data_IF_664468042512
#
_entry.id   IF_664468042512
#
_cell.length_a   1.000
_cell.length_b   1.000
_cell.length_c   1.000
_cell.angle_alpha   90.00
_cell.angle_beta   90.00
_cell.angle_gamma   90.00
#
_symmetry.space_group_name_H-M   'P 1'
#
loop_
_entity.id
_entity.type
_entity.pdbx_description
1 polymer ?
#
# COMPACT_ATOMS: atom_id res chain seq x y z
N UNK A 1 -50.22 -2.62 -5.04
CA UNK A 1 -50.00 -2.33 -3.81
C UNK A 1 -48.52 -2.00 -4.79
N UNK A 2 -48.47 -1.17 -3.68
CA UNK A 2 -47.54 0.17 -4.23
C UNK A 2 -46.08 -0.05 -2.88
N UNK A 3 -45.02 -0.46 -3.51
CA UNK A 3 -43.91 -1.09 -2.95
C UNK A 3 -43.03 0.25 -2.37
N UNK A 4 -43.36 0.90 -1.70
CA UNK A 4 -42.81 2.29 -0.85
C UNK A 4 -41.47 2.22 -1.59
N UNK A 5 -41.18 3.55 -2.45
CA UNK A 5 -39.30 3.19 -2.68
C UNK A 5 -38.49 3.75 -1.59
N UNK A 6 -38.45 3.04 -0.52
CA UNK A 6 -37.57 3.34 0.64
C UNK A 6 -36.18 3.69 0.04
N UNK A 7 -35.89 4.94 -0.08
CA UNK A 7 -34.34 4.98 -0.68
C UNK A 7 -33.27 5.38 0.91
N UNK A 8 -32.97 3.45 0.79
CA UNK A 8 -32.09 4.07 1.96
C UNK A 8 -30.71 4.87 2.15
N UNK A 9 -30.44 5.43 3.00
CA UNK A 9 -29.02 6.40 2.80
C UNK A 9 -27.79 5.54 2.77
N UNK A 10 -26.86 5.57 1.65
CA UNK A 10 -25.95 5.14 1.40
C UNK A 10 -24.99 4.65 2.38
N UNK A 11 -24.91 5.72 3.57
CA UNK A 11 -24.26 4.68 4.82
C UNK A 11 -25.21 3.60 5.79
N UNK A 12 -26.70 3.54 5.74
CA UNK A 12 -27.33 2.77 6.61
C UNK A 12 -27.68 1.68 5.42
N UNK A 13 -27.32 1.60 4.00
CA UNK A 13 -27.28 0.59 3.63
C UNK A 13 -26.03 -0.28 3.41
N UNK A 14 -24.79 0.39 3.71
CA UNK A 14 -23.77 0.18 4.12
C UNK A 14 -23.75 -0.60 5.42
N UNK A 15 -24.05 0.08 6.30
CA UNK A 15 -24.20 -0.79 7.57
C UNK A 15 -25.08 -2.00 7.77
N UNK A 16 -26.53 -1.84 7.60
CA UNK A 16 -27.17 -2.53 7.13
C UNK A 16 -26.22 -4.26 6.65
N UNK A 17 -25.74 -3.95 5.39
CA UNK A 17 -24.91 -4.78 4.62
C UNK A 17 -23.60 -5.57 5.14
N UNK A 18 -22.72 -4.42 5.89
CA UNK A 18 -21.34 -4.77 6.73
C UNK A 18 -21.85 -5.10 8.35
N UNK A 19 -22.97 -5.04 9.15
CA UNK A 19 -23.46 -6.04 9.97
C UNK A 19 -23.73 -7.68 9.47
N UNK A 20 -24.79 -7.80 8.64
CA UNK A 20 -25.19 -9.12 7.81
C UNK A 20 -24.13 -9.60 7.18
N UNK A 21 -22.99 -9.07 6.91
CA UNK A 21 -21.60 -9.51 5.90
C UNK A 21 -20.48 -9.81 7.57
N UNK A 22 -20.84 -9.39 8.28
CA UNK A 22 -19.84 -9.70 9.79
C UNK A 22 -20.45 -10.87 10.21
N UNK A 23 -21.66 -11.04 10.42
CA UNK A 23 -22.39 -12.11 10.81
C UNK A 23 -21.79 -13.35 10.10
N UNK A 24 -21.72 -13.20 8.90
CA UNK A 24 -21.45 -14.12 7.63
C UNK A 24 -19.59 -14.70 8.03
N UNK A 25 -19.08 -13.70 8.12
CA UNK A 25 -17.69 -13.44 8.13
C UNK A 25 -17.32 -14.34 9.30
N UNK A 26 -17.79 -13.92 10.40
CA UNK A 26 -17.43 -14.84 12.04
C UNK A 26 -17.95 -15.73 12.16
N UNK A 27 -19.25 -15.87 11.56
CA UNK A 27 -19.31 -18.15 11.53
C UNK A 27 -18.72 -18.42 9.91
N UNK A 28 -18.07 -18.30 9.25
CA UNK A 28 -16.69 -18.89 8.12
C UNK A 28 -15.62 -19.20 8.39
N UNK A 29 -15.22 -17.66 9.61
CA UNK A 29 -13.87 -17.64 10.38
C UNK A 29 -13.87 -18.87 11.25
N UNK A 30 -14.42 -19.38 11.98
CA UNK A 30 -14.66 -20.16 13.61
C UNK A 30 -14.52 -21.07 12.30
N UNK A 31 -15.84 -21.77 11.82
CA UNK A 31 -15.89 -23.41 10.72
C UNK A 31 -14.14 -23.37 10.11
N UNK A 32 -14.23 -22.20 9.71
CA UNK A 32 -12.40 -22.82 8.25
C UNK A 32 -11.49 -22.51 9.39
N UNK A 33 -11.17 -22.34 10.91
CA UNK A 33 -10.43 -22.94 11.86
C UNK A 33 -10.10 -23.95 12.15
N UNK A 34 -11.11 -25.25 11.64
CA UNK A 34 -11.03 -26.58 12.12
C UNK A 34 -10.51 -27.24 10.57
N UNK A 35 -10.56 -26.78 9.39
CA UNK A 35 -10.42 -27.48 7.99
C UNK A 35 -9.24 -27.24 8.04
N UNK A 36 -7.98 -26.95 8.59
CA UNK A 36 -6.48 -27.17 7.70
C UNK A 36 -5.72 -27.18 8.98
N UNK A 37 -6.45 -27.82 9.93
CA UNK A 37 -5.67 -28.33 11.54
C UNK A 37 -4.31 -29.24 11.28
N UNK A 38 -4.99 -30.56 10.55
CA UNK A 38 -3.75 -31.08 10.16
C UNK A 38 -2.45 -30.78 8.77
N UNK A 39 -2.74 -29.97 8.11
CA UNK A 39 -1.74 -29.12 7.33
C UNK A 39 -1.28 -28.00 8.42
N UNK A 40 -1.66 -27.06 8.95
CA UNK A 40 -1.35 -26.40 10.20
C UNK A 40 -0.33 -26.88 11.05
N UNK A 41 -0.49 -27.84 11.59
CA UNK A 41 0.25 -29.15 12.70
C UNK A 41 2.00 -29.22 11.65
N UNK A 42 1.59 -29.87 10.54
CA UNK A 42 2.72 -29.96 9.64
C UNK A 42 4.00 -28.66 9.25
N UNK A 43 3.35 -27.43 8.98
CA UNK A 43 4.13 -26.58 8.63
C UNK A 43 4.66 -25.75 10.26
N UNK A 44 3.87 -25.96 11.16
CA UNK A 44 4.18 -25.68 13.01
C UNK A 44 5.24 -26.53 12.81
N UNK A 45 5.26 -27.75 13.05
CA UNK A 45 6.75 -28.85 13.00
C UNK A 45 7.74 -28.53 12.22
N UNK A 46 7.58 -27.95 10.50
CA UNK A 46 8.82 -27.02 10.15
C UNK A 46 9.38 -26.08 10.33
N UNK A 47 8.45 -24.84 11.14
CA UNK A 47 8.60 -23.91 11.68
C UNK A 47 9.32 -24.00 12.92
N UNK A 48 9.28 -25.07 13.61
CA UNK A 48 9.76 -25.25 14.77
C UNK A 48 11.23 -25.84 14.54
N UNK A 49 11.13 -26.48 13.71
CA UNK A 49 12.71 -26.98 12.90
C UNK A 49 13.87 -25.85 12.38
N UNK A 50 13.19 -25.38 11.93
CA UNK A 50 13.84 -24.66 11.12
C UNK A 50 14.21 -23.17 11.43
N UNK A 51 12.97 -22.57 11.94
CA UNK A 51 12.98 -21.26 12.57
C UNK A 51 13.56 -21.21 13.85
N UNK A 52 12.74 -21.75 14.73
CA UNK A 52 13.18 -21.98 16.02
C UNK A 52 14.23 -22.65 17.01
N UNK A 53 14.46 -23.56 16.00
CA UNK A 53 15.89 -24.33 16.58
C UNK A 53 16.99 -24.32 15.58
N UNK A 54 16.62 -24.36 14.60
CA UNK A 54 17.94 -23.91 13.32
C UNK A 54 17.89 -22.56 12.79
N UNK A 55 17.00 -21.48 14.18
CA UNK A 55 18.06 -20.27 13.34
C UNK A 55 17.71 -19.95 12.50
N UNK A 56 17.19 -20.25 11.56
CA UNK A 56 16.66 -19.56 9.74
C UNK A 56 15.80 -18.48 10.05
N UNK A 57 16.49 -17.56 8.82
CA UNK A 57 15.37 -16.82 8.49
C UNK A 57 14.75 -16.71 7.29
N UNK A 58 13.32 -17.03 7.31
CA UNK A 58 12.24 -17.21 6.53
C UNK A 58 11.63 -16.16 6.06
N UNK A 59 10.94 -15.81 4.82
CA UNK A 59 10.16 -14.64 4.33
C UNK A 59 8.52 -15.52 4.52
N UNK A 60 7.95 -14.68 4.87
CA UNK A 60 5.97 -15.14 4.93
C UNK A 60 5.53 -15.77 4.26
N UNK A 61 5.91 -15.08 2.91
CA UNK A 61 5.77 -15.76 1.28
C UNK A 61 5.80 -17.10 1.22
N UNK A 62 7.27 -17.22 1.24
CA UNK A 62 7.89 -19.04 1.78
C UNK A 62 7.42 -19.59 2.17
N UNK A 63 6.70 -18.92 3.73
CA UNK A 63 6.31 -20.12 4.61
C UNK A 63 4.50 -20.18 4.10
N UNK A 64 3.81 -19.53 3.40
CA UNK A 64 2.64 -19.48 2.72
C UNK A 64 2.82 -19.93 1.77
N UNK A 65 3.61 -20.31 0.62
CA UNK A 65 4.41 -21.55 -0.54
C UNK A 65 4.01 -22.77 0.27
N UNK A 66 4.89 -22.92 1.17
CA UNK A 66 4.84 -24.22 1.86
C UNK A 66 3.75 -24.77 2.43
N UNK A 67 3.31 -24.37 3.05
CA UNK A 67 1.31 -23.96 3.42
C UNK A 67 0.23 -24.54 2.47
N UNK A 68 0.49 -23.74 1.11
CA UNK A 68 0.00 -24.44 0.01
C UNK A 68 0.31 -25.78 -0.54
N UNK A 69 1.61 -26.10 -0.54
CA UNK A 69 1.88 -27.37 -0.28
C UNK A 69 1.70 -28.62 -0.05
N UNK A 70 1.11 -28.23 1.45
CA UNK A 70 1.18 -28.67 2.81
C UNK A 70 -0.26 -29.30 2.06
N UNK A 71 -1.14 -28.09 2.38
CA UNK A 71 -2.66 -28.32 2.66
C UNK A 71 -2.89 -29.01 1.30
N UNK A 72 -2.28 -29.13 0.01
CA UNK A 72 -2.46 -29.81 -1.51
C UNK A 72 -2.15 -31.47 -1.39
N UNK A 73 -1.10 -31.83 -0.53
CA UNK A 73 -0.50 -33.06 0.09
C UNK A 73 -1.53 -33.83 1.02
N UNK A 74 -1.92 -33.09 1.87
CA UNK A 74 -2.36 -33.94 3.35
C UNK A 74 -4.11 -33.89 3.04
N UNK A 75 -4.66 -32.96 2.58
CA UNK A 75 -5.50 -32.82 2.67
C UNK A 75 -6.41 -32.70 1.29
N UNK A 76 -5.84 -32.41 0.51
CA UNK A 76 -6.31 -32.63 -1.08
C UNK A 76 -7.23 -30.85 -1.35
N UNK A 77 -7.07 -30.13 -0.98
CA UNK A 77 -7.28 -28.84 -1.02
C UNK A 77 -6.50 -27.82 -1.17
N UNK A 78 -7.54 -26.97 -2.31
CA UNK A 78 -6.46 -25.80 -2.76
C UNK A 78 -6.34 -24.31 -2.11
N UNK A 79 -5.76 -24.37 -1.22
CA UNK A 79 -5.35 -22.96 -0.60
C UNK A 79 -4.95 -21.99 -1.36
N UNK A 80 -4.90 -21.92 -2.37
CA UNK A 80 -3.82 -20.94 -3.26
C UNK A 80 -4.46 -19.49 -3.14
N UNK A 81 -5.33 -18.93 -3.03
CA UNK A 81 -6.08 -17.95 -2.05
C UNK A 81 -5.80 -17.98 -0.63
N UNK A 82 -5.37 -18.48 0.34
CA UNK A 82 -4.70 -18.24 1.82
C UNK A 82 -4.40 -17.09 1.73
N UNK A 83 -4.83 -16.20 2.77
CA UNK A 83 -4.42 -14.47 3.03
C UNK A 83 -2.97 -15.20 3.94
N UNK A 84 -1.79 -14.16 3.41
CA UNK A 84 -0.79 -14.29 4.17
C UNK A 84 -0.86 -13.57 5.94
N UNK A 85 -1.88 -12.34 6.27
CA UNK A 85 -1.95 -12.05 7.50
C UNK A 85 -3.20 -13.02 8.46
N UNK A 86 -3.74 -14.09 7.77
CA UNK A 86 -4.31 -15.14 9.09
C UNK A 86 -3.05 -16.09 8.93
N UNK A 87 -2.17 -16.58 8.06
CA UNK A 87 -0.84 -17.35 8.60
C UNK A 87 -0.35 -16.95 9.63
N UNK A 88 0.19 -15.55 9.73
CA UNK A 88 0.83 -14.63 10.22
C UNK A 88 0.27 -14.59 12.12
N UNK A 89 -1.37 -14.28 12.19
CA UNK A 89 -2.02 -14.71 13.33
C UNK A 89 -1.88 -15.84 14.10
N UNK A 90 -2.13 -16.60 12.60
CA UNK A 90 -1.92 -18.56 13.43
C UNK A 90 -0.14 -18.73 13.67
N UNK A 91 0.89 -17.85 13.16
CA UNK A 91 2.04 -18.77 13.51
C UNK A 91 2.40 -17.92 14.78
N UNK A 92 1.97 -16.33 15.26
CA UNK A 92 1.87 -16.06 16.47
C UNK A 92 1.34 -16.69 17.78
N UNK A 93 0.07 -17.06 17.29
CA UNK A 93 -0.65 -17.91 18.49
C UNK A 93 -0.14 -18.81 18.56
N UNK A 94 1.01 -19.64 18.01
CA UNK A 94 1.40 -21.05 18.24
C UNK A 94 2.69 -20.88 18.71
N UNK A 95 3.74 -19.78 18.35
CA UNK A 95 4.95 -19.60 18.52
C UNK A 95 5.23 -18.05 19.16
N UNK A 96 5.22 -17.59 19.95
CA UNK A 96 5.02 -16.46 20.81
C UNK A 96 6.43 -15.81 20.57
N UNK A 97 7.43 -16.82 20.37
CA UNK A 97 8.81 -16.36 20.53
C UNK A 97 9.41 -16.09 19.10
N UNK A 98 8.27 -15.86 18.39
CA UNK A 98 8.73 -15.27 16.60
C UNK A 98 8.76 -14.01 16.24
N UNK A 99 9.46 -13.48 15.89
CA UNK A 99 9.66 -11.72 15.43
C UNK A 99 9.53 -12.04 13.65
N UNK A 100 8.14 -11.00 13.59
CA UNK A 100 7.78 -10.51 12.19
C UNK A 100 8.50 -9.24 11.72
N UNK A 101 9.68 -9.49 10.83
CA UNK A 101 10.49 -7.61 10.78
C UNK A 101 9.56 -7.20 9.25
N UNK A 102 9.08 -6.07 9.03
CA UNK A 102 8.31 -5.51 7.87
C UNK A 102 9.05 -4.80 7.01
N UNK A 103 10.05 -5.36 5.82
CA UNK A 103 10.55 -4.47 5.16
C UNK A 103 10.37 -3.16 4.56
N UNK A 104 11.01 -2.37 4.70
CA UNK A 104 10.99 -0.88 4.26
C UNK A 104 10.06 -0.93 2.86
N UNK A 105 10.59 -1.83 1.84
CA UNK A 105 9.83 -1.56 0.64
C UNK A 105 8.41 -2.48 0.92
N UNK A 106 7.36 -1.76 0.51
CA UNK A 106 5.91 -2.38 0.63
C UNK A 106 5.84 -3.70 -0.36
N UNK A 107 6.59 -3.87 -1.22
CA UNK A 107 6.30 -5.24 -1.87
C UNK A 107 7.25 -6.99 -1.58
N UNK A 108 7.97 -6.19 -0.73
CA UNK A 108 7.98 -7.50 0.07
C UNK A 108 7.60 -7.72 1.12
N UNK A 109 7.29 -9.07 1.51
CA UNK A 109 6.90 -9.75 2.32
C UNK A 109 7.81 -9.84 3.85
N UNK A 110 7.33 -9.96 5.01
CA UNK A 110 7.55 -9.97 6.13
C UNK A 110 8.79 -11.24 6.34
N UNK A 111 9.97 -10.91 6.90
CA UNK A 111 11.19 -11.65 7.37
C UNK A 111 10.59 -12.43 8.57
N UNK A 112 10.49 -13.51 8.92
CA UNK A 112 10.25 -14.28 10.39
C UNK A 112 11.54 -15.02 10.83
N UNK A 113 11.72 -15.08 12.03
CA UNK A 113 12.86 -15.65 12.90
C UNK A 113 12.50 -15.58 14.48
N UNK A 114 13.07 -16.23 15.24
CA UNK A 114 12.95 -15.73 16.43
C UNK A 114 13.79 -14.52 16.87
N UNK A 115 13.20 -14.29 18.59
CA UNK A 115 13.50 -13.00 18.95
C UNK A 115 15.21 -12.74 19.06
N UNK A 116 16.11 -14.19 19.48
CA UNK A 116 17.37 -14.37 19.98
C UNK A 116 18.20 -13.58 18.68
N UNK A 117 17.19 -13.24 17.31
CA UNK A 117 18.19 -12.98 15.71
C UNK A 117 18.25 -11.61 15.11
N UNK A 118 17.68 -11.15 16.36
CA UNK A 118 16.98 -9.78 16.02
C UNK A 118 18.16 -8.67 15.19
N UNK A 119 19.38 -8.97 15.69
CA UNK A 119 20.63 -7.90 14.64
C UNK A 119 21.11 -8.60 13.75
N UNK A 120 20.73 -9.98 13.05
CA UNK A 120 20.77 -10.96 11.86
C UNK A 120 19.74 -10.02 10.69
N UNK A 121 18.83 -9.84 10.92
CA UNK A 121 17.78 -9.11 10.45
C UNK A 121 17.66 -7.55 9.88
N UNK A 122 18.61 -6.86 10.81
CA UNK A 122 19.08 -5.58 10.94
C UNK A 122 20.39 -5.77 9.61
N UNK A 123 20.90 -6.61 10.37
CA UNK A 123 22.25 -7.03 8.66
C UNK A 123 21.84 -7.26 7.60
N UNK A 124 20.98 -8.07 7.07
CA UNK A 124 20.53 -8.39 6.55
C UNK A 124 19.67 -7.32 5.40
N UNK A 125 19.33 -6.86 6.12
CA UNK A 125 18.38 -5.42 5.86
C UNK A 125 19.56 -4.23 5.01
N UNK A 126 20.80 -4.30 6.09
CA UNK A 126 21.78 -3.50 5.05
C UNK A 126 22.88 -4.00 4.43
N UNK A 127 22.73 -5.23 4.24
CA UNK A 127 23.56 -6.08 3.05
C UNK A 127 22.55 -6.31 1.61
N UNK A 128 21.37 -6.02 2.01
CA UNK A 128 20.22 -5.71 1.01
C UNK A 128 20.11 -4.19 0.48
N UNK A 129 20.58 -3.30 1.08
CA UNK A 129 20.61 -1.65 0.86
C UNK A 129 22.25 -2.09 0.10
N UNK A 130 23.26 -2.55 0.19
CA UNK A 130 24.57 -2.52 -0.13
C UNK A 130 24.41 -3.32 -1.99
N UNK A 131 23.62 -4.49 -2.00
CA UNK A 131 23.85 -5.36 -3.03
C UNK A 131 23.07 -4.49 -4.12
N UNK A 132 22.46 -3.57 -3.88
CA UNK A 132 22.30 -2.73 -4.95
C UNK A 132 23.29 -1.32 -5.04
N UNK A 133 24.49 -1.13 -4.59
CA UNK A 133 25.52 -0.98 -4.96
C UNK A 133 26.70 -0.81 -4.88
N UNK A 134 27.17 -1.83 -5.61
CA UNK A 134 28.27 -2.03 -6.44
C UNK A 134 28.91 -3.04 -7.34
N UNK A 135 29.44 -2.68 -8.56
CA UNK A 135 30.00 -3.36 -9.12
C UNK A 135 30.45 -4.82 -9.61
N UNK A 136 30.26 -5.19 -11.32
CA UNK A 136 31.26 -5.79 -11.28
C UNK A 136 31.55 -5.42 -12.73
N UNK A 137 32.82 -5.10 -12.65
CA UNK A 137 33.24 -4.11 -14.28
C UNK A 137 34.36 -5.40 -14.75
N UNK A 138 34.05 -5.94 -16.03
CA UNK A 138 34.47 -7.03 -16.64
C UNK A 138 34.38 -6.60 -18.04
N UNK A 139 35.32 -6.15 -18.74
CA UNK A 139 35.83 -6.27 -20.29
C UNK A 139 35.38 -6.66 -21.56
N UNK A 140 34.64 -6.95 -22.10
CA UNK A 140 34.69 -7.58 -23.29
C UNK A 140 34.73 -6.59 -24.93
N UNK A 141 35.16 -6.30 -25.62
CA UNK A 141 35.55 -5.71 -26.67
C UNK A 141 34.74 -6.51 -27.85
N UNK A 142 33.31 -5.50 -28.19
CA UNK A 142 33.00 -5.72 -29.78
C UNK A 142 32.66 -4.45 -30.07
N UNK A 143 33.05 -3.85 -31.26
CA UNK A 143 32.58 -2.37 -31.92
C UNK A 143 31.14 -3.31 -32.32
N UNK A 144 29.98 -2.19 -31.98
CA UNK A 144 29.26 -1.62 -32.73
C UNK A 144 28.34 -0.57 -31.76
N UNK A 145 28.12 0.44 -32.98
CA UNK A 145 27.57 1.52 -32.45
C UNK A 145 25.81 1.36 -32.53
N UNK A 146 25.64 1.54 -30.71
CA UNK A 146 23.77 1.99 -30.85
C UNK A 146 24.61 3.52 -30.02
N UNK A 147 23.80 4.74 -30.53
CA UNK A 147 23.69 5.54 -29.77
C UNK A 147 22.90 6.12 -28.27
N UNK A 148 24.42 5.62 -27.51
CA UNK A 148 23.90 6.00 -26.20
C UNK A 148 23.69 7.49 -25.87
N UNK A 149 22.45 7.88 -25.16
CA UNK A 149 21.76 8.24 -24.37
C UNK A 149 21.97 8.07 -23.14
N UNK A 150 23.60 8.76 -22.89
CA UNK A 150 24.09 8.60 -21.37
C UNK A 150 23.73 8.48 -20.13
N UNK A 151 24.20 7.28 -19.91
CA UNK A 151 23.21 6.80 -18.64
C UNK A 151 23.36 7.63 -17.20
N UNK A 152 24.24 8.83 -17.33
CA UNK A 152 24.58 9.12 -16.35
C UNK A 152 23.01 10.55 -16.84
N UNK A 153 22.36 10.74 -17.79
CA UNK A 153 21.53 11.47 -18.01
C UNK A 153 20.00 11.33 -17.48
N UNK A 154 19.89 9.56 -17.78
CA UNK A 154 18.68 8.95 -17.03
C UNK A 154 18.62 8.83 -15.69
N UNK A 155 19.91 8.53 -14.87
CA UNK A 155 20.19 8.75 -13.38
C UNK A 155 19.80 9.74 -13.00
N UNK A 156 20.28 11.50 -13.58
CA UNK A 156 19.59 12.39 -12.95
C UNK A 156 18.38 12.82 -13.43
N UNK A 157 17.53 12.05 -14.83
CA UNK A 157 16.46 12.28 -14.57
C UNK A 157 15.10 10.98 -13.31
N UNK A 158 15.85 10.23 -13.21
CA UNK A 158 15.23 9.31 -12.34
C UNK A 158 15.58 9.83 -10.84
N UNK A 159 16.25 10.54 -10.54
CA UNK A 159 16.70 10.82 -9.40
C UNK A 159 15.74 12.63 -9.24
N UNK A 160 15.84 13.12 -10.12
CA UNK A 160 14.89 14.83 -10.07
C UNK A 160 13.44 14.06 -9.76
N UNK A 161 12.75 12.58 -10.50
CA UNK A 161 11.54 12.57 -10.05
C UNK A 161 11.12 11.65 -8.74
N UNK A 162 12.23 11.19 -8.22
CA UNK A 162 12.23 10.79 -6.96
C UNK A 162 11.90 11.76 -6.24
N UNK A 163 12.91 13.03 -6.19
CA UNK A 163 12.86 13.71 -5.22
C UNK A 163 11.49 14.85 -5.66
N UNK A 164 11.13 15.04 -6.52
CA UNK A 164 10.02 16.23 -6.75
C UNK A 164 8.85 15.30 -6.08
N UNK A 165 8.75 13.76 -6.46
CA UNK A 165 7.70 12.95 -5.72
C UNK A 165 7.46 13.05 -4.50
N UNK A 166 8.95 13.03 -3.53
CA UNK A 166 8.83 13.14 -2.21
C UNK A 166 8.44 14.48 -1.85
N UNK A 167 8.64 15.33 -2.42
CA UNK A 167 8.31 16.74 -2.06
C UNK A 167 6.74 16.91 -2.34
N UNK A 168 6.21 15.80 -3.71
CA UNK A 168 4.94 16.61 -3.66
C UNK A 168 4.16 15.29 -2.74
N UNK A 169 4.66 14.29 -1.99
CA UNK A 169 4.23 13.65 -1.03
C UNK A 169 4.18 14.44 0.21
N UNK A 170 4.89 15.05 0.49
CA UNK A 170 5.35 15.86 1.93
C UNK A 170 3.82 17.10 2.03
N UNK A 171 3.84 17.77 0.53
CA UNK A 171 2.83 18.38 0.40
C UNK A 171 0.92 18.16 0.63
N UNK A 172 1.20 16.55 0.12
CA UNK A 172 -0.50 16.03 0.45
C UNK A 172 -0.46 15.46 1.96
N UNK A 173 0.72 15.19 2.72
CA UNK A 173 0.63 14.69 3.88
C UNK A 173 -0.19 15.56 4.81
N UNK A 174 0.81 17.10 4.68
CA UNK A 174 0.45 18.45 5.28
C UNK A 174 -1.21 18.55 4.93
N UNK A 175 -1.77 18.93 4.15
CA UNK A 175 -2.91 19.28 3.40
C UNK A 175 -3.86 18.06 4.11
N UNK A 176 -3.63 17.15 3.79
CA UNK A 176 -4.48 16.02 4.41
C UNK A 176 -4.52 16.52 5.58
N UNK A 177 -3.57 16.35 6.46
CA UNK A 177 -3.27 16.97 8.34
C UNK A 177 -4.38 17.79 8.63
N UNK A 178 -3.58 19.02 7.89
CA UNK A 178 -5.38 20.39 8.07
C UNK A 178 -6.24 19.93 8.07
N UNK A 179 -6.93 19.62 6.73
CA UNK A 179 -8.16 19.52 6.76
C UNK A 179 -8.74 18.22 7.30
N UNK A 180 -8.08 17.30 7.96
CA UNK A 180 -8.48 16.22 8.70
C UNK A 180 -8.80 17.44 10.11
N UNK A 181 -8.50 17.97 10.63
CA UNK A 181 -8.50 18.71 11.84
C UNK A 181 -9.41 20.14 11.28
N UNK A 182 -9.83 20.28 10.32
CA UNK A 182 -10.82 21.57 9.89
C UNK A 182 -12.11 21.53 9.61
N UNK A 183 -12.19 20.49 9.09
CA UNK A 183 -13.41 19.48 8.33
C UNK A 183 -14.43 19.69 9.57
N UNK A 184 -15.48 19.91 9.91
CA UNK A 184 -16.35 19.56 10.32
C UNK A 184 -17.59 18.47 9.66
N UNK A 185 -17.31 17.46 10.27
CA UNK A 185 -18.65 16.24 9.64
C UNK A 185 -19.85 17.08 9.83
N UNK A 186 -20.96 17.11 9.07
CA UNK A 186 -20.61 16.26 7.82
C UNK A 186 -20.81 17.71 6.40
N UNK A 187 -20.04 17.14 5.45
CA UNK A 187 -20.24 18.55 4.65
C UNK A 187 -21.47 19.11 4.66
N UNK A 188 -21.63 20.54 4.19
CA UNK A 188 -22.81 21.24 3.97
C UNK A 188 -22.77 21.93 2.62
N UNK A 189 -23.28 22.34 1.72
CA UNK A 189 -24.06 22.73 0.43
C UNK A 189 -22.80 23.62 0.36
N UNK A 190 -22.22 24.63 1.26
CA UNK A 190 -21.32 25.39 0.91
C UNK A 190 -19.94 24.62 0.77
N UNK A 191 -19.81 23.17 1.26
CA UNK A 191 -18.52 23.36 0.90
C UNK A 191 -18.29 22.32 -0.02
N UNK A 192 -19.29 22.29 -1.23
CA UNK A 192 -19.05 21.51 -2.81
C UNK A 192 -19.11 23.08 -3.73
N UNK A 193 -18.06 24.14 -2.87
CA UNK A 193 -17.50 25.06 -4.18
C UNK A 193 -16.06 24.61 -4.61
N UNK A 194 -16.10 25.34 -5.56
CA UNK A 194 -14.86 25.76 -6.64
C UNK A 194 -13.68 25.92 -5.28
N UNK A 195 -13.81 27.22 -4.67
CA UNK A 195 -12.95 27.35 -3.50
C UNK A 195 -12.89 26.96 -2.01
N UNK A 196 -14.29 25.99 -1.80
CA UNK A 196 -13.21 25.03 -0.61
C UNK A 196 -12.69 23.80 -1.47
N UNK A 197 -12.87 23.67 -2.31
CA UNK A 197 -12.07 22.43 -3.33
C UNK A 197 -10.60 23.32 -3.23
N UNK A 198 -10.38 24.06 -3.86
CA UNK A 198 -9.29 24.96 -3.40
C UNK A 198 -8.31 25.28 -2.36
N UNK A 199 -9.21 25.04 -1.23
CA UNK A 199 -8.77 25.76 -0.28
C UNK A 199 -8.00 24.38 0.72
N UNK A 200 -8.57 22.98 0.13
CA UNK A 200 -8.25 21.60 0.55
C UNK A 200 -6.91 21.18 -0.49
N UNK A 201 -7.08 22.05 -1.33
CA UNK A 201 -5.62 20.99 -2.33
C UNK A 201 -4.34 21.76 -2.34
N UNK A 202 -3.67 21.15 -2.10
CA UNK A 202 -1.84 21.82 -1.89
C UNK A 202 -1.95 22.24 -3.35
N UNK A 203 -1.37 23.55 -3.83
CA UNK A 203 -0.81 24.06 -4.45
C UNK A 203 -0.47 23.50 -5.41
N UNK A 204 0.68 22.94 -5.25
CA UNK A 204 1.63 21.77 -5.23
C UNK A 204 1.25 20.86 -6.27
N UNK A 205 -0.03 19.77 -5.44
CA UNK A 205 -0.02 18.92 -6.81
C UNK A 205 -0.95 19.56 -7.98
N UNK A 206 -1.74 20.51 -7.24
CA UNK A 206 -2.80 21.27 -8.52
C UNK A 206 -1.72 21.58 -9.72
N UNK A 207 -0.34 22.42 -9.66
CA UNK A 207 0.02 22.87 -10.75
C UNK A 207 1.07 21.70 -10.70
N UNK A 208 1.59 20.59 -10.53
CA UNK A 208 2.07 19.49 -11.34
C UNK A 208 1.52 18.49 -12.16
N UNK A 209 0.20 18.70 -11.46
CA UNK A 209 -1.20 17.89 -12.24
C UNK A 209 -0.98 18.85 -13.90
N UNK A 210 -1.11 20.16 -13.36
CA UNK A 210 -1.15 21.03 -14.92
C UNK A 210 -0.25 21.11 -15.55
N UNK A 211 0.96 21.11 -14.94
CA UNK A 211 1.87 21.01 -16.43
C UNK A 211 2.46 19.13 -17.02
N UNK A 212 1.66 18.23 -15.80
CA UNK A 212 1.23 16.99 -16.93
C UNK A 212 0.49 17.06 -17.81
N UNK A 213 -0.45 17.34 -17.55
CA UNK A 213 -1.61 17.44 -18.41
C UNK A 213 -1.72 18.37 -19.63
N UNK A 214 -0.86 19.58 -19.01
CA UNK A 214 -0.68 21.15 -20.38
C UNK A 214 -1.47 22.11 -20.05
N UNK A 215 -2.33 21.76 -19.28
CA UNK A 215 -3.68 22.81 -19.18
C UNK A 215 -2.96 24.23 -18.58
N UNK A 216 -1.40 23.93 -17.99
CA UNK A 216 -0.39 25.60 -18.14
C UNK A 216 0.92 25.57 -18.10
N UNK A 217 1.58 26.24 -18.41
CA UNK A 217 3.09 26.60 -18.70
C UNK A 217 3.51 27.29 -17.27
N UNK A 218 2.64 28.04 -16.68
CA UNK A 218 3.04 29.05 -16.07
C UNK A 218 3.49 28.25 -14.62
N UNK A 219 5.14 28.83 -14.18
CA UNK A 219 5.72 28.11 -13.04
C UNK A 219 5.66 29.44 -11.69
N UNK A 220 4.73 28.35 -10.92
CA UNK A 220 4.08 28.95 -9.78
C UNK A 220 4.41 28.26 -8.50
N UNK A 221 4.90 28.39 -7.78
CA UNK A 221 5.11 27.82 -6.47
C UNK A 221 4.27 28.10 -5.54
N UNK A 222 3.93 29.28 -5.23
CA UNK A 222 3.43 29.66 -4.10
C UNK A 222 1.67 30.09 -3.97
N UNK A 223 1.13 30.00 -5.29
CA UNK A 223 -0.71 29.76 -5.55
C UNK A 223 -0.86 28.90 -6.67
N UNK A 224 -1.88 29.06 -7.34
CA UNK A 224 -2.47 27.82 -8.14
C UNK A 224 -1.94 28.68 -9.54
N UNK A 225 -1.61 27.82 -10.83
CA UNK A 225 -1.39 27.96 -11.79
C UNK A 225 -2.21 28.69 -12.42
N UNK A 226 -2.78 29.42 -13.96
CA UNK A 226 -3.61 30.28 -14.78
C UNK A 226 -4.65 28.81 -15.37
N UNK A 227 -5.56 28.36 -15.16
CA UNK A 227 -6.09 27.35 -15.88
C UNK A 227 -7.75 27.94 -16.27
N UNK A 228 -8.14 27.00 -17.87
CA UNK A 228 -9.71 27.52 -17.69
C UNK A 228 -10.28 26.70 -16.78
N UNK A 229 -11.42 27.44 -16.75
CA UNK A 229 -12.59 26.80 -15.65
C UNK A 229 -13.04 25.53 -15.60
N UNK A 230 -13.07 25.46 -16.79
CA UNK A 230 -13.56 23.65 -16.65
C UNK A 230 -12.18 22.58 -16.40
N UNK A 231 -11.43 23.12 -16.88
CA UNK A 231 -10.07 22.32 -16.57
C UNK A 231 -10.08 22.48 -15.09
N UNK A 232 -9.75 23.66 -14.56
CA UNK A 232 -9.30 23.61 -12.70
C UNK A 232 -10.48 23.00 -12.12
N UNK A 233 -11.96 22.70 -12.67
CA UNK A 233 -13.00 21.85 -12.03
C UNK A 233 -12.26 20.22 -12.18
N UNK A 234 -11.69 20.29 -13.41
CA UNK A 234 -10.94 18.82 -13.23
C UNK A 234 -10.00 18.00 -12.61
N UNK A 235 -8.99 19.50 -12.52
CA UNK A 235 -7.96 19.04 -12.03
C UNK A 235 -8.04 19.38 -10.28
N UNK A 236 -8.60 19.89 -9.83
CA UNK A 236 -9.42 19.84 -8.77
C UNK A 236 -10.19 18.63 -8.51
N UNK A 237 -10.36 18.38 -9.19
CA UNK A 237 -11.27 16.51 -8.70
C UNK A 237 -10.50 15.23 -8.27
N UNK A 238 -9.42 15.64 -9.40
CA UNK A 238 -8.40 14.51 -9.28
C UNK A 238 -7.19 14.63 -8.24
N UNK A 239 -7.08 16.00 -8.25
CA UNK A 239 -6.55 16.42 -6.98
C UNK A 239 -6.68 16.08 -5.94
N UNK A 240 -8.23 16.22 -5.56
CA UNK A 240 -9.26 15.62 -4.30
C UNK A 240 -9.55 14.26 -4.33
N UNK A 241 -9.19 13.30 -5.23
CA UNK A 241 -9.21 11.71 -5.06
C UNK A 241 -7.54 11.29 -4.80
N UNK A 242 -6.57 12.11 -5.29
CA UNK A 242 -5.26 11.68 -4.93
C UNK A 242 -5.12 11.66 -3.14
N UNK A 243 -5.37 13.04 -2.88
CA UNK A 243 -5.87 13.46 -1.25
C UNK A 243 -6.58 11.87 -0.47
N UNK A 244 -7.64 11.51 -1.59
CA UNK A 244 -8.44 10.91 -0.50
C UNK A 244 -7.91 9.16 -0.76
N UNK A 245 -7.15 9.29 -1.99
CA UNK A 245 -6.25 8.29 -1.72
C UNK A 245 -5.17 8.05 -0.83
N UNK A 246 -4.14 9.02 -0.36
CA UNK A 246 -3.23 9.43 0.28
C UNK A 246 -4.00 9.29 1.93
N UNK A 247 -5.57 9.35 1.97
CA UNK A 247 -5.83 9.17 3.63
C UNK A 247 -6.09 7.98 3.47
N UNK A 248 -6.24 6.91 2.98
CA UNK A 248 -7.09 5.55 2.68
C UNK A 248 -8.07 5.73 3.11
N UNK A 249 -9.19 7.10 2.48
CA UNK A 249 -10.44 6.81 2.69
C UNK A 249 -10.95 7.29 3.87
N UNK A 250 -9.93 7.79 4.73
CA UNK A 250 -10.57 8.14 6.22
C UNK A 250 -11.02 9.66 6.05
N UNK A 251 -10.49 10.19 5.07
CA UNK A 251 -10.88 11.95 5.33
C UNK A 251 -11.62 11.57 3.47
N UNK A 252 -13.08 12.77 3.74
CA UNK A 252 -13.96 13.05 2.98
C UNK A 252 -13.51 13.91 1.95
N UNK A 253 -13.89 14.39 0.79
CA UNK A 253 -13.68 15.58 -0.28
C UNK A 253 -14.43 15.75 -0.88
N UNK A 254 -15.12 16.57 -0.85
CA UNK A 254 -16.71 16.75 -1.67
C UNK A 254 -16.76 17.34 -2.99
N UNK A 255 -17.05 16.45 -3.89
CA UNK A 255 -16.52 16.93 -5.10
C UNK A 255 -17.55 18.13 -5.74
N UNK A 256 -16.99 18.99 -6.86
CA UNK A 256 -17.53 20.50 -6.95
C UNK A 256 -18.24 20.35 -8.06
#
# INVERSE_FOLDING_TARGET
MVAVEVRYHKLCYREFVRCVSKEDQLDTDAESMNVYSASFSELASIVQKRIVQGKELLRLTTLKQMFIKIAKREEGVDVSGYKTTRLKKLLKDAFPELLFVSPRKKNESDIVMTSEMEGVALAEQAVQDQSTSTSEDSQSSCDEEPTQISTDAQHGQLRTLFHASQILKESIQSACTKHREQVKWTPVASDLSLQSAEEATPSMLFNFLSWVLDASEDLELSGFVRTGVDEKRKLLSICQDVMYMNCKGKVIFPKH
#
